data_IF_019729235426
#
_entry.id   IF_019729235426
#
_cell.length_a   1.000
_cell.length_b   1.000
_cell.length_c   1.000
_cell.angle_alpha   90.00
_cell.angle_beta   90.00
_cell.angle_gamma   90.00
#
_symmetry.space_group_name_H-M   'P 1'
#
loop_
_entity.id
_entity.type
_entity.pdbx_description
1 polymer ?
#
# COMPACT_ATOMS: atom_id res chain seq x y z
N UNK A 1 -14.02 -42.69 15.00
CA UNK A 1 -12.69 -42.06 14.86
C UNK A 1 -12.81 -41.15 14.16
N UNK A 2 -13.21 -39.67 14.48
CA UNK A 2 -13.33 -38.65 13.50
C UNK A 2 -13.92 -37.48 13.90
N UNK A 3 -13.85 -36.73 15.42
CA UNK A 3 -14.42 -35.93 16.69
C UNK A 3 -12.26 -34.71 16.44
N UNK A 4 -11.62 -35.11 16.19
CA UNK A 4 -10.27 -34.63 16.54
C UNK A 4 -9.38 -33.61 15.57
N UNK A 5 -9.86 -33.28 14.36
CA UNK A 5 -9.56 -32.95 13.76
C UNK A 5 -10.03 -31.43 12.99
N UNK A 6 -11.33 -31.21 13.74
CA UNK A 6 -11.98 -29.76 13.98
C UNK A 6 -11.57 -28.66 14.98
N UNK A 7 -10.94 -29.29 15.59
CA UNK A 7 -10.16 -28.23 16.74
C UNK A 7 -8.70 -27.84 16.66
N UNK A 8 -7.95 -28.55 16.01
CA UNK A 8 -6.93 -28.45 15.52
C UNK A 8 -6.26 -27.24 14.55
N UNK A 9 -8.15 -27.10 13.52
CA UNK A 9 -7.32 -25.88 12.52
C UNK A 9 -7.66 -24.98 12.99
N UNK A 10 -8.68 -24.46 14.05
CA UNK A 10 -9.57 -23.67 14.77
C UNK A 10 -7.83 -22.82 16.08
N UNK A 11 -7.49 -23.83 16.04
CA UNK A 11 -6.32 -23.40 16.95
C UNK A 11 -4.74 -22.75 16.41
N UNK A 12 -4.91 -22.88 15.04
CA UNK A 12 -3.54 -22.61 14.05
C UNK A 12 -3.82 -21.53 13.58
N UNK A 13 -5.65 -21.61 12.79
CA UNK A 13 -6.03 -20.26 13.08
C UNK A 13 -6.22 -18.86 13.87
N UNK A 14 -6.48 -19.16 15.11
CA UNK A 14 -6.01 -18.66 16.22
C UNK A 14 -4.49 -18.08 16.50
N UNK A 15 -3.19 -19.35 16.50
CA UNK A 15 -2.30 -18.71 16.71
C UNK A 15 -1.74 -17.95 15.56
N UNK A 16 -2.65 -17.96 13.92
CA UNK A 16 -1.81 -17.40 13.08
C UNK A 16 -2.53 -15.91 13.12
N UNK A 17 -3.63 -15.45 13.82
CA UNK A 17 -4.47 -14.29 14.03
C UNK A 17 -3.41 -13.86 14.98
N UNK A 18 -2.69 -13.80 16.29
CA UNK A 18 -2.38 -13.70 17.32
C UNK A 18 -0.93 -13.33 16.51
N UNK A 19 0.21 -14.10 16.03
CA UNK A 19 1.49 -14.01 14.85
C UNK A 19 0.73 -12.25 14.24
N UNK A 20 -0.32 -12.45 13.72
CA UNK A 20 -0.39 -11.43 12.72
C UNK A 20 -0.62 -9.92 13.80
N UNK A 21 -1.54 -10.13 14.63
CA UNK A 21 -1.63 -8.86 15.30
C UNK A 21 -0.40 -8.67 16.48
N UNK A 22 0.09 -9.38 16.53
CA UNK A 22 1.16 -9.44 17.16
C UNK A 22 2.47 -8.56 16.43
N UNK A 23 2.88 -9.15 15.12
CA UNK A 23 3.12 -8.46 14.05
C UNK A 23 2.90 -7.15 13.78
N UNK A 24 1.73 -6.85 13.62
CA UNK A 24 1.09 -5.15 13.85
C UNK A 24 1.57 -4.68 14.70
N UNK A 25 1.24 -5.11 16.29
CA UNK A 25 2.03 -4.25 17.01
C UNK A 25 3.06 -3.88 17.65
N UNK A 26 4.08 -5.10 17.15
CA UNK A 26 5.92 -4.57 16.83
C UNK A 26 5.96 -3.51 16.11
N UNK A 27 5.26 -3.55 14.44
CA UNK A 27 5.45 -2.10 13.66
C UNK A 27 4.68 -0.98 14.28
N UNK A 28 3.46 -0.75 15.05
CA UNK A 28 3.09 0.08 15.75
C UNK A 28 4.58 0.45 17.06
N UNK A 29 4.64 -0.20 17.56
CA UNK A 29 5.66 -0.05 18.47
C UNK A 29 6.93 1.17 18.13
N UNK A 30 7.38 0.74 16.83
CA UNK A 30 8.93 1.30 16.12
C UNK A 30 8.60 2.27 15.72
N UNK A 31 6.96 2.65 15.46
CA UNK A 31 6.89 4.15 14.65
C UNK A 31 7.51 5.60 15.67
N UNK A 32 8.13 6.21 15.14
CA UNK A 32 8.91 7.47 15.42
C UNK A 32 7.57 8.34 15.60
N UNK A 33 7.79 9.39 16.54
CA UNK A 33 6.91 10.37 17.11
C UNK A 33 6.25 10.79 15.75
N UNK A 34 7.41 11.04 14.67
CA UNK A 34 7.29 12.18 13.85
C UNK A 34 6.20 11.18 12.76
N UNK A 35 6.25 9.86 12.68
CA UNK A 35 5.28 8.57 11.74
C UNK A 35 3.86 8.77 12.38
N UNK A 36 3.68 8.92 13.80
CA UNK A 36 2.23 8.96 14.27
C UNK A 36 1.61 10.82 14.04
N UNK A 37 2.13 11.58 14.06
CA UNK A 37 1.72 12.70 13.34
C UNK A 37 1.43 13.00 11.88
N UNK A 38 2.44 12.13 11.04
CA UNK A 38 2.08 11.91 9.82
C UNK A 38 1.17 11.23 9.43
N UNK A 39 0.84 10.44 9.88
CA UNK A 39 -0.16 9.55 9.94
C UNK A 39 -1.46 10.18 10.22
N UNK A 40 -1.61 10.54 11.23
CA UNK A 40 -2.76 11.53 11.89
C UNK A 40 -3.14 12.51 10.67
N UNK A 41 -1.90 13.69 10.66
CA UNK A 41 -2.00 14.87 9.47
C UNK A 41 -2.63 14.03 8.41
N UNK A 42 -2.15 12.51 8.20
CA UNK A 42 -2.60 12.30 6.55
C UNK A 42 -3.70 10.90 6.35
N UNK A 43 -4.77 11.07 7.75
CA UNK A 43 -6.32 10.95 7.23
C UNK A 43 -6.74 12.33 7.63
N UNK A 44 -6.45 13.24 8.51
CA UNK A 44 -6.91 14.80 8.35
C UNK A 44 -6.82 15.70 7.01
N UNK A 45 -5.97 15.33 6.67
CA UNK A 45 -5.94 16.20 5.22
C UNK A 45 -6.63 15.89 4.06
N UNK A 46 -6.89 14.27 4.02
CA UNK A 46 -7.32 13.60 3.03
C UNK A 46 -8.85 13.19 3.30
N UNK A 47 -9.46 13.83 4.63
CA UNK A 47 -11.04 14.18 4.99
C UNK A 47 -12.08 15.28 4.13
N UNK A 48 -12.64 15.22 3.51
CA UNK A 48 -13.65 15.96 2.74
C UNK A 48 -14.46 17.34 4.08
N UNK A 49 -14.14 16.73 5.18
CA UNK A 49 -14.74 17.91 6.48
C UNK A 49 -13.33 19.14 6.32
N UNK A 50 -12.10 18.65 6.54
CA UNK A 50 -11.30 19.91 5.76
C UNK A 50 -10.94 20.96 5.48
N UNK A 51 -11.67 20.25 4.55
CA UNK A 51 -11.82 21.14 3.17
C UNK A 51 -13.06 22.34 3.91
N UNK A 52 -14.06 21.21 3.72
CA UNK A 52 -15.44 21.81 3.90
C UNK A 52 -15.44 23.08 5.15
N UNK A 53 -14.55 23.09 6.43
CA UNK A 53 -13.88 23.71 7.40
C UNK A 53 -13.07 25.09 6.73
N UNK A 54 -12.76 24.79 5.61
CA UNK A 54 -11.68 26.31 4.96
C UNK A 54 -12.57 26.97 4.65
N UNK A 55 -13.37 26.08 3.62
CA UNK A 55 -14.74 26.82 3.00
C UNK A 55 -15.30 27.80 3.58
N UNK A 56 -16.49 27.11 4.81
CA UNK A 56 -16.79 27.89 6.03
C UNK A 56 -15.93 28.76 6.47
N UNK A 57 -14.53 28.54 6.82
CA UNK A 57 -13.68 29.58 7.62
C UNK A 57 -14.14 30.63 6.76
N UNK A 58 -13.69 30.82 5.50
CA UNK A 58 -12.85 32.11 4.47
C UNK A 58 -14.53 32.64 4.40
N UNK A 59 -15.85 32.47 4.19
CA UNK A 59 -17.07 33.15 4.17
C UNK A 59 -17.20 33.62 5.20
N UNK A 60 -17.48 32.89 6.21
CA UNK A 60 -17.16 33.85 7.68
C UNK A 60 -16.38 34.99 7.85
N UNK A 61 -15.24 34.63 7.39
CA UNK A 61 -14.32 35.80 7.47
C UNK A 61 -14.49 36.89 6.20
N UNK A 62 -15.30 37.00 5.41
CA UNK A 62 -15.71 37.50 4.31
C UNK A 62 -16.69 37.91 4.84
N UNK A 63 -17.62 37.40 5.43
CA UNK A 63 -19.26 37.96 6.33
C UNK A 63 -18.77 39.10 7.27
N UNK A 64 -17.55 38.49 7.92
CA UNK A 64 -16.99 39.51 9.29
C UNK A 64 -16.53 41.08 8.68
N UNK A 65 -15.62 40.49 7.61
CA UNK A 65 -14.97 41.94 6.99
C UNK A 65 -15.54 42.81 6.10
N UNK A 66 -16.87 41.91 5.60
CA UNK A 66 -17.68 43.11 4.36
C UNK A 66 -18.64 44.06 5.41
N UNK A 67 -18.73 44.03 6.76
CA UNK A 67 -19.43 44.44 7.33
C UNK A 67 -21.29 44.34 7.61
N UNK A 68 -21.24 42.75 6.96
CA UNK A 68 -22.50 42.45 6.83
C UNK A 68 -23.11 41.94 8.85
N UNK A 69 -21.44 42.24 9.86
CA UNK A 69 -22.47 42.07 11.12
C UNK A 69 -22.14 43.60 11.58
N UNK A 70 -23.16 44.35 12.34
CA UNK A 70 -23.53 45.48 12.72
C UNK A 70 -22.74 45.04 14.06
N UNK A 71 -21.40 46.48 14.16
CA UNK A 71 -20.60 46.28 15.74
C UNK A 71 -19.24 45.67 15.47
N UNK A 72 -18.73 45.12 14.52
CA UNK A 72 -17.35 44.68 14.34
C UNK A 72 -17.07 45.96 13.36
N UNK A 73 -15.66 46.54 13.26
CA UNK A 73 -14.98 47.15 12.32
C UNK A 73 -14.40 46.11 11.73
N UNK A 74 -14.27 46.54 10.28
CA UNK A 74 -13.51 45.36 9.30
C UNK A 74 -12.23 45.68 9.89
N UNK A 75 -11.57 44.55 9.99
CA UNK A 75 -9.95 44.24 10.30
C UNK A 75 -9.24 44.34 8.73
N UNK A 76 -9.77 43.41 8.13
CA UNK A 76 -9.08 43.14 7.09
C UNK A 76 -10.21 43.35 5.54
N UNK A 77 -10.16 44.71 5.53
CA UNK A 77 -10.79 45.37 3.92
C UNK A 77 -10.08 44.83 2.79
N UNK A 78 -11.67 44.76 2.04
CA UNK A 78 -11.25 44.01 0.76
C UNK A 78 -10.22 45.39 0.02
N UNK A 79 -8.98 44.63 -0.49
CA UNK A 79 -8.59 43.28 -0.86
C UNK A 79 -8.45 42.21 0.07
N UNK A 80 -8.67 42.32 1.32
CA UNK A 80 -8.49 40.81 2.22
C UNK A 80 -6.66 40.84 2.37
N UNK A 81 -5.69 41.95 2.30
CA UNK A 81 -4.35 40.91 2.63
C UNK A 81 -3.91 40.61 3.33
N UNK A 82 -4.58 40.19 4.45
CA UNK A 82 -4.09 39.29 5.68
C UNK A 82 -4.51 37.64 5.56
N UNK A 83 -6.29 37.51 4.95
CA UNK A 83 -6.18 36.22 4.58
C UNK A 83 -5.77 35.71 3.22
N UNK A 84 -4.96 36.50 2.30
CA UNK A 84 -4.05 36.16 1.19
C UNK A 84 -2.87 36.01 1.63
N UNK A 85 -2.21 36.64 2.88
CA UNK A 85 -1.10 35.90 3.23
C UNK A 85 -0.93 34.43 4.06
N UNK A 86 -2.15 34.28 4.62
CA UNK A 86 -2.18 33.16 5.80
C UNK A 86 -2.35 32.36 5.04
N UNK A 87 -3.51 32.20 3.34
CA UNK A 87 -3.96 31.42 2.67
C UNK A 87 -2.65 31.02 1.83
N UNK A 88 -1.40 32.04 1.29
CA UNK A 88 -0.38 31.42 0.73
C UNK A 88 0.24 30.67 1.50
N UNK A 89 0.76 31.21 2.64
CA UNK A 89 1.19 29.88 3.20
C UNK A 89 0.84 28.96 3.59
N UNK A 90 -0.30 28.87 3.99
CA UNK A 90 -1.22 27.67 4.50
C UNK A 90 -1.37 26.55 2.87
N UNK A 91 -0.76 27.27 1.74
CA UNK A 91 -1.12 26.44 0.96
C UNK A 91 0.41 25.62 0.60
N UNK A 92 1.58 26.27 0.80
CA UNK A 92 2.72 26.12 0.85
C UNK A 92 2.97 25.25 2.00
N UNK A 93 2.71 24.64 3.17
CA UNK A 93 2.59 23.95 4.04
C UNK A 93 2.23 22.65 3.68
N UNK A 94 0.22 23.00 3.06
CA UNK A 94 -0.76 21.45 2.37
C UNK A 94 0.40 20.76 1.04
N UNK A 95 0.82 21.32 0.42
CA UNK A 95 1.84 21.46 -0.22
C UNK A 95 2.85 20.00 -0.58
N UNK A 96 3.50 21.06 0.96
CA UNK A 96 5.03 20.04 1.31
C UNK A 96 4.15 19.03 1.93
N UNK A 97 2.86 19.13 2.51
CA UNK A 97 2.46 17.93 3.54
C UNK A 97 1.75 16.89 2.61
N UNK A 98 1.19 17.45 1.15
CA UNK A 98 0.79 15.96 0.50
C UNK A 98 1.97 15.47 -0.26
N UNK A 99 3.03 16.15 -0.88
CA UNK A 99 4.71 15.52 -1.06
C UNK A 99 5.36 14.54 -0.22
N UNK A 100 5.38 14.92 0.95
CA UNK A 100 5.58 14.11 2.14
C UNK A 100 4.55 12.51 2.49
N UNK A 101 3.26 13.10 2.51
CA UNK A 101 2.31 11.35 1.99
C UNK A 101 2.60 10.98 0.66
N UNK A 102 2.76 11.70 0.05
CA UNK A 102 2.86 10.81 -1.73
C UNK A 102 4.48 10.09 -1.59
N UNK A 103 5.27 10.82 -1.47
CA UNK A 103 6.25 10.07 -1.08
C UNK A 103 6.55 8.84 0.45
N UNK A 104 5.85 8.97 1.09
CA UNK A 104 5.62 7.95 2.04
C UNK A 104 4.70 7.00 1.42
N UNK A 105 3.67 7.28 0.81
CA UNK A 105 2.84 5.93 0.10
C UNK A 105 3.74 5.39 -1.24
N UNK A 106 4.32 6.44 -2.09
CA UNK A 106 5.13 5.35 -2.99
C UNK A 106 6.39 4.24 -2.34
N UNK A 107 7.18 4.90 -1.73
CA UNK A 107 7.85 3.62 -0.74
C UNK A 107 7.06 2.94 0.02
N UNK A 108 6.28 2.92 0.46
CA UNK A 108 5.05 1.95 0.52
C UNK A 108 4.19 1.06 -0.26
N UNK A 109 4.54 1.30 -1.22
CA UNK A 109 3.86 0.81 -3.00
C UNK A 109 5.05 0.07 -2.75
N UNK A 110 6.26 1.04 -3.36
CA UNK A 110 7.25 -0.45 -3.45
C UNK A 110 7.54 -1.68 -2.90
N UNK A 111 7.13 -1.14 -1.11
CA UNK A 111 7.59 -2.15 -1.10
C UNK A 111 6.67 -3.32 -1.12
N UNK A 112 5.08 -2.96 -1.18
CA UNK A 112 4.64 -3.99 -1.50
C UNK A 112 4.55 -4.48 -2.80
N UNK A 113 5.00 -3.85 -3.48
CA UNK A 113 5.40 -4.59 -5.15
C UNK A 113 6.67 -5.25 -5.09
N UNK A 114 7.91 -5.56 -4.50
CA UNK A 114 8.99 -5.77 -4.05
C UNK A 114 8.28 -7.55 -3.74
N UNK A 115 7.53 -7.32 -2.44
CA UNK A 115 6.85 -8.64 -1.71
C UNK A 115 5.91 -9.78 -2.34
N UNK A 116 5.36 -8.58 -3.33
CA UNK A 116 4.42 -9.44 -4.58
C UNK A 116 5.31 -9.93 -5.45
N UNK A 117 5.97 -9.28 -5.73
CA UNK A 117 6.95 -10.08 -6.54
C UNK A 117 7.83 -11.14 -6.36
N UNK A 118 8.19 -11.03 -5.07
CA UNK A 118 9.03 -12.43 -4.14
C UNK A 118 7.91 -13.77 -4.01
N UNK A 119 6.70 -13.35 -3.53
CA UNK A 119 5.53 -14.21 -3.71
C UNK A 119 5.20 -15.23 -4.76
N UNK A 120 5.18 -14.28 -5.77
CA UNK A 120 4.92 -14.55 -7.63
C UNK A 120 6.24 -15.83 -7.82
N UNK A 121 7.17 -14.62 -7.57
CA UNK A 121 8.66 -16.02 -8.18
C UNK A 121 8.62 -17.25 -7.32
N UNK A 122 7.94 -17.45 -6.11
CA UNK A 122 8.16 -18.52 -5.09
C UNK A 122 7.66 -19.47 -5.58
N UNK A 123 5.89 -18.68 -5.72
CA UNK A 123 4.91 -19.29 -5.79
C UNK A 123 4.83 -20.21 -7.58
N UNK A 124 5.48 -19.03 -8.83
CA UNK A 124 5.84 -19.92 -9.84
C UNK A 124 7.22 -21.39 -9.82
N UNK A 125 8.13 -21.30 -8.73
CA UNK A 125 9.01 -22.41 -8.64
C UNK A 125 8.63 -23.76 -7.89
N UNK A 126 7.51 -23.11 -7.10
CA UNK A 126 6.66 -24.01 -6.78
C UNK A 126 5.65 -25.04 -7.66
N UNK A 127 5.30 -24.32 -8.56
CA UNK A 127 4.38 -24.90 -9.78
C UNK A 127 5.72 -25.59 -10.47
N UNK A 128 6.47 -24.97 -10.85
CA UNK A 128 7.28 -25.53 -11.63
C UNK A 128 7.82 -27.50 -11.19
N UNK A 129 8.02 -26.92 -10.11
CA UNK A 129 8.61 -27.55 -9.49
C UNK A 129 7.12 -29.28 -9.15
N UNK A 130 5.86 -28.93 -8.92
CA UNK A 130 4.90 -29.95 -8.85
C UNK A 130 4.92 -30.37 -10.16
N UNK A 131 5.13 -29.36 -11.83
CA UNK A 131 5.31 -29.93 -12.64
C UNK A 131 6.19 -30.76 -13.40
N UNK A 132 7.44 -30.31 -12.46
CA UNK A 132 8.22 -31.24 -12.90
C UNK A 132 8.40 -32.91 -12.32
N UNK A 133 7.40 -32.70 -10.86
CA UNK A 133 7.27 -34.01 -10.12
C UNK A 133 5.89 -34.66 -10.33
N UNK A 134 5.12 -34.38 -11.31
CA UNK A 134 4.06 -35.13 -12.47
C UNK A 134 4.56 -35.93 -13.52
N UNK A 135 5.77 -35.13 -14.17
CA UNK A 135 6.23 -35.55 -15.45
C UNK A 135 7.20 -36.90 -14.70
N UNK A 136 7.84 -36.91 -13.73
CA UNK A 136 8.18 -37.70 -13.19
C UNK A 136 7.56 -38.92 -12.99
N UNK A 137 6.05 -38.28 -12.42
CA UNK A 137 5.13 -39.87 -11.64
C UNK A 137 4.71 -40.17 -13.19
N UNK A 138 4.32 -39.23 -14.55
CA UNK A 138 4.11 -39.99 -16.10
C UNK A 138 4.83 -40.70 -16.42
N UNK A 139 6.39 -40.47 -16.37
CA UNK A 139 7.04 -41.05 -16.31
C UNK A 139 7.42 -42.53 -16.32
N UNK A 140 7.31 -42.74 -14.65
CA UNK A 140 7.61 -43.81 -13.97
C UNK A 140 5.93 -44.99 -14.91
N UNK A 141 5.45 -44.29 -14.50
CA UNK A 141 3.69 -45.15 -14.89
C UNK A 141 3.60 -45.11 -16.57
N UNK A 142 4.73 -44.99 -17.44
CA UNK A 142 4.64 -45.56 -18.55
C UNK A 142 3.29 -44.81 -19.56
N UNK A 143 2.92 -43.46 -18.89
CA UNK A 143 1.60 -42.88 -19.12
C UNK A 143 2.03 -41.66 -20.31
N UNK A 144 1.86 -42.19 -21.58
CA UNK A 144 2.23 -41.87 -23.20
C UNK A 144 1.72 -40.63 -23.20
N UNK A 145 0.87 -40.37 -22.73
CA UNK A 145 -0.12 -39.37 -23.37
C UNK A 145 0.43 -37.55 -22.64
N UNK A 146 1.16 -37.81 -21.79
CA UNK A 146 1.67 -36.48 -21.29
C UNK A 146 3.01 -35.77 -21.48
N UNK A 147 3.38 -36.73 -22.58
CA UNK A 147 4.94 -36.73 -23.25
C UNK A 147 5.08 -36.05 -23.35
N UNK A 148 4.44 -35.55 -24.59
CA UNK A 148 3.82 -34.57 -26.01
C UNK A 148 3.49 -33.37 -25.92
N UNK A 149 3.04 -33.02 -25.01
CA UNK A 149 2.69 -31.62 -24.48
C UNK A 149 3.73 -30.88 -24.78
N UNK A 150 3.73 -30.20 -25.71
CA UNK A 150 4.60 -29.54 -26.36
C UNK A 150 5.09 -27.81 -24.78
N UNK A 151 3.67 -27.64 -24.40
CA UNK A 151 3.10 -26.25 -23.80
C UNK A 151 3.55 -26.48 -22.20
N UNK A 152 3.70 -28.27 -21.88
CA UNK A 152 4.06 -28.48 -20.26
C UNK A 152 5.43 -28.30 -20.41
N UNK A 153 6.42 -29.20 -21.24
CA UNK A 153 7.87 -29.11 -21.38
C UNK A 153 8.42 -27.14 -21.20
N UNK A 154 7.70 -26.60 -21.85
CA UNK A 154 7.81 -24.91 -22.31
C UNK A 154 7.81 -24.67 -21.00
N UNK A 155 6.99 -24.36 -20.23
CA UNK A 155 6.40 -24.78 -19.14
C UNK A 155 7.51 -25.34 -17.69
N UNK A 156 7.73 -25.88 -18.03
CA UNK A 156 9.29 -27.03 -17.34
C UNK A 156 10.88 -26.14 -17.58
N UNK A 157 10.74 -25.45 -18.65
CA UNK A 157 12.06 -25.48 -19.18
C UNK A 157 12.49 -23.53 -19.35
N UNK A 158 11.04 -22.33 -19.57
CA UNK A 158 10.97 -21.01 -19.62
C UNK A 158 10.75 -20.75 -18.20
N UNK A 159 10.24 -21.71 -17.15
CA UNK A 159 9.73 -20.72 -16.14
C UNK A 159 11.04 -21.47 -14.71
N UNK A 160 12.37 -21.20 -15.17
CA UNK A 160 12.68 -21.22 -14.12
C UNK A 160 13.77 -19.37 -13.79
N UNK A 161 12.90 -19.00 -13.04
CA UNK A 161 12.24 -17.86 -12.24
C UNK A 161 14.20 -17.38 -12.78
N UNK A 162 15.28 -17.24 -12.29
CA UNK A 162 16.25 -17.50 -12.02
C UNK A 162 17.23 -17.10 -13.46
N UNK A 163 16.64 -17.52 -14.93
CA UNK A 163 16.62 -17.02 -15.75
C UNK A 163 16.21 -15.81 -16.20
N UNK A 164 14.80 -15.77 -15.66
CA UNK A 164 14.30 -14.34 -16.05
C UNK A 164 14.85 -13.23 -15.31
N UNK A 165 15.01 -13.62 -14.36
CA UNK A 165 15.83 -12.76 -13.15
C UNK A 165 17.16 -12.26 -14.17
N UNK A 166 18.25 -12.76 -14.12
CA UNK A 166 19.51 -12.62 -14.98
C UNK A 166 18.75 -12.02 -16.41
N UNK A 167 18.11 -12.47 -17.05
CA UNK A 167 17.60 -12.07 -18.42
C UNK A 167 17.16 -10.34 -18.12
N UNK A 168 16.31 -9.83 -16.87
CA UNK A 168 16.04 -8.70 -16.49
C UNK A 168 17.11 -8.01 -16.46
N UNK A 169 18.07 -8.09 -15.17
CA UNK A 169 19.18 -7.46 -14.90
C UNK A 169 20.05 -7.16 -15.96
N UNK A 170 20.01 -7.76 -17.37
CA UNK A 170 20.98 -8.17 -18.43
C UNK A 170 20.15 -6.56 -18.83
N UNK A 171 18.93 -6.09 -18.83
CA UNK A 171 17.95 -5.48 -20.16
C UNK A 171 17.72 -4.15 -19.03
N UNK A 172 17.49 -3.95 -17.68
CA UNK A 172 17.66 -2.52 -17.40
C UNK A 172 18.72 -1.94 -16.87
N UNK A 173 19.20 -0.89 -17.64
CA UNK A 173 20.25 -0.04 -17.41
C UNK A 173 19.76 0.74 -16.61
N UNK A 174 21.33 0.99 -15.60
CA UNK A 174 20.86 1.94 -14.34
C UNK A 174 20.15 3.18 -14.70
#
# INVERSE_FOLDING_TARGET
>A
MGNSQCGDLSRSAQNNIEAVVKLEQQAFDKRSPGERIGDAIAVFSGSMPFFAGHVVGFIVWALVNCGAISGIQPFDPYPFNFLTMVVSLEAVLLSTFVLMRQNWMSRRADRRDRLNLEVDLLAEKEVTKILQLLQKICDRLDIREGRQDQEVQELCQNTAVDRIADELEKKIPD
#
